data_IF_114127919940
#
_entry.id   IF_114127919940
#
_cell.length_a   1.000
_cell.length_b   1.000
_cell.length_c   1.000
_cell.angle_alpha   90.00
_cell.angle_beta   90.00
_cell.angle_gamma   90.00
#
_symmetry.space_group_name_H-M   'P 1'
#
loop_
_entity.id
_entity.type
_entity.pdbx_description
1 polymer ?
#
# COMPACT_ATOMS: atom_id res chain seq x y z
N UNK A 1 13.77 -2.01 -25.48
CA UNK A 1 13.79 -1.82 -24.07
C UNK A 1 13.83 -2.86 -22.92
N UNK A 2 15.13 -3.05 -22.40
CA UNK A 2 15.14 -4.18 -21.25
C UNK A 2 14.97 -4.20 -20.26
N UNK A 3 14.05 -4.93 -19.78
CA UNK A 3 13.70 -5.34 -18.40
C UNK A 3 15.02 -4.82 -17.35
N UNK A 4 15.16 -3.85 -16.80
CA UNK A 4 16.23 -4.04 -15.64
C UNK A 4 15.39 -4.69 -14.59
N UNK A 5 16.61 -6.19 -14.23
CA UNK A 5 16.34 -6.82 -13.89
C UNK A 5 16.54 -6.51 -12.63
N UNK A 6 15.56 -6.26 -11.77
CA UNK A 6 16.30 -5.62 -10.50
C UNK A 6 15.84 -7.06 -9.40
N UNK A 7 17.24 -7.08 -8.47
CA UNK A 7 17.74 -7.98 -7.61
C UNK A 7 16.65 -7.56 -5.88
N UNK A 8 15.64 -8.14 -5.57
CA UNK A 8 15.25 -8.55 -4.57
C UNK A 8 16.09 -9.32 -3.65
N UNK A 9 16.22 -8.95 -2.62
CA UNK A 9 16.98 -9.24 -1.24
C UNK A 9 15.93 -9.46 -0.10
N UNK A 10 16.42 -10.17 0.95
CA UNK A 10 15.86 -10.48 1.85
C UNK A 10 15.82 -8.82 2.80
N UNK A 11 15.09 -8.39 3.69
CA UNK A 11 15.67 -7.34 4.00
C UNK A 11 15.96 -7.28 5.25
N UNK A 12 16.49 -8.63 5.89
CA UNK A 12 17.74 -8.34 6.94
C UNK A 12 18.59 -8.53 6.23
N UNK A 13 19.12 -8.74 5.02
CA UNK A 13 20.36 -8.99 4.32
C UNK A 13 20.72 -7.49 3.64
N UNK A 14 19.94 -6.47 3.55
CA UNK A 14 20.04 -5.31 3.43
C UNK A 14 20.79 -5.01 3.77
N UNK A 15 22.47 -4.22 3.18
CA UNK A 15 23.31 -3.16 3.78
C UNK A 15 22.78 -1.80 3.79
N UNK A 16 22.80 -0.97 4.79
CA UNK A 16 22.13 0.05 4.79
C UNK A 16 23.53 1.05 4.07
N UNK A 17 23.68 1.66 2.84
CA UNK A 17 24.84 2.62 2.74
C UNK A 17 25.12 3.46 3.58
N UNK A 18 24.51 4.12 4.76
CA UNK A 18 24.38 4.95 5.52
C UNK A 18 25.10 4.47 7.29
N UNK A 19 25.20 2.92 7.31
CA UNK A 19 25.36 2.73 8.61
C UNK A 19 26.27 1.22 7.96
N UNK A 20 27.10 0.89 7.24
CA UNK A 20 28.37 0.56 6.27
C UNK A 20 28.40 -0.48 7.73
N UNK A 21 28.73 -1.92 7.43
CA UNK A 21 28.85 -2.89 8.15
C UNK A 21 28.23 -3.35 9.77
N UNK A 22 26.91 -2.32 9.64
CA UNK A 22 26.21 -2.50 10.46
C UNK A 22 24.90 -3.21 10.11
N UNK A 23 23.89 -4.06 10.88
CA UNK A 23 23.26 -4.52 10.68
C UNK A 23 21.94 -3.82 11.23
N UNK A 24 20.74 -4.16 10.41
CA UNK A 24 19.46 -3.60 11.07
C UNK A 24 19.06 -4.32 12.39
N UNK A 25 19.03 -3.87 14.00
CA UNK A 25 19.13 -4.06 15.02
C UNK A 25 17.94 -3.83 15.62
N UNK A 26 16.37 -3.41 14.39
CA UNK A 26 15.04 -3.94 15.03
C UNK A 26 14.66 -4.81 15.29
N UNK A 27 14.38 -5.90 16.46
CA UNK A 27 14.11 -7.15 16.63
C UNK A 27 13.16 -7.68 15.64
N UNK A 28 13.18 -8.77 15.06
CA UNK A 28 12.08 -9.35 14.26
C UNK A 28 10.57 -9.58 14.59
N UNK A 29 9.47 -9.11 14.06
CA UNK A 29 8.40 -9.05 14.75
C UNK A 29 7.44 -10.15 14.76
N UNK A 30 8.23 -11.19 13.63
CA UNK A 30 7.32 -12.45 13.59
C UNK A 30 7.28 -12.42 12.15
N UNK A 31 6.35 -13.60 12.02
CA UNK A 31 5.96 -13.93 10.30
C UNK A 31 4.10 -13.29 10.19
N UNK A 32 3.46 -13.23 11.66
CA UNK A 32 2.15 -12.91 11.80
C UNK A 32 1.88 -11.91 12.71
N UNK A 33 2.53 -10.51 12.25
CA UNK A 33 2.85 -9.43 13.59
C UNK A 33 1.11 -8.67 13.13
N UNK A 34 0.80 -8.39 14.32
CA UNK A 34 -0.10 -7.19 14.10
C UNK A 34 -0.22 -6.14 13.37
N UNK A 35 -1.09 -4.99 13.37
CA UNK A 35 -0.66 -3.80 12.23
C UNK A 35 0.07 -3.44 12.64
N UNK A 36 0.14 -2.82 14.22
CA UNK A 36 1.14 -1.56 14.90
C UNK A 36 2.68 -2.39 14.86
N UNK A 37 2.82 -3.71 14.89
CA UNK A 37 4.30 -4.40 14.84
C UNK A 37 4.55 -3.97 13.41
N UNK A 38 3.61 -4.52 12.71
CA UNK A 38 4.11 -4.57 10.95
C UNK A 38 4.09 -2.91 10.77
N UNK A 39 3.94 -1.50 11.20
CA UNK A 39 4.13 -0.50 10.58
C UNK A 39 5.27 0.05 11.29
N UNK A 40 5.43 -0.64 12.88
CA UNK A 40 6.61 0.36 13.54
C UNK A 40 7.98 -0.27 12.73
N UNK A 41 7.93 -1.88 12.67
CA UNK A 41 9.28 -2.07 11.80
C UNK A 41 9.47 -1.35 11.06
N UNK A 42 7.99 -1.43 10.04
CA UNK A 42 8.49 -0.85 8.93
C UNK A 42 9.26 0.19 8.59
N UNK A 43 8.65 1.23 9.55
CA UNK A 43 9.54 3.06 9.85
C UNK A 43 10.77 2.76 10.59
N UNK A 44 10.63 1.59 10.98
CA UNK A 44 12.03 1.80 11.74
C UNK A 44 13.13 1.44 10.88
N UNK A 45 12.94 0.25 9.90
CA UNK A 45 13.34 -0.24 8.66
C UNK A 45 14.04 0.90 7.74
N UNK A 46 12.81 1.79 7.23
CA UNK A 46 13.34 2.81 6.33
C UNK A 46 13.82 4.09 6.96
N UNK A 47 13.74 4.09 8.34
CA UNK A 47 14.47 5.07 9.18
C UNK A 47 16.18 4.79 9.53
N UNK A 48 16.43 3.43 9.31
CA UNK A 48 17.81 3.13 9.30
C UNK A 48 17.86 3.13 7.81
N UNK A 49 17.03 3.07 6.70
CA UNK A 49 17.68 3.08 5.67
C UNK A 49 18.08 4.75 4.91
N UNK A 50 17.24 4.89 5.51
CA UNK A 50 17.23 6.40 4.85
C UNK A 50 16.56 7.37 6.03
N UNK A 51 17.49 7.99 7.30
CA UNK A 51 17.07 8.85 7.84
C UNK A 51 16.60 10.24 7.74
N UNK A 52 15.43 10.49 7.28
CA UNK A 52 14.88 11.60 6.61
C UNK A 52 14.18 12.15 8.00
N UNK A 53 14.46 13.75 8.15
CA UNK A 53 13.70 14.46 8.83
C UNK A 53 12.47 14.31 7.82
N UNK A 54 11.37 14.19 8.94
CA UNK A 54 9.56 14.23 8.16
C UNK A 54 9.48 12.25 7.71
N UNK A 55 10.16 11.59 8.08
CA UNK A 55 9.83 10.36 7.67
C UNK A 55 8.59 9.59 8.00
N UNK A 56 7.63 10.20 8.97
CA UNK A 56 6.34 10.02 9.15
C UNK A 56 5.24 11.08 8.72
N UNK A 57 5.60 12.49 7.98
CA UNK A 57 4.78 12.73 7.32
C UNK A 57 4.75 11.96 5.94
N UNK A 58 6.14 11.73 5.47
CA UNK A 58 6.64 10.91 4.22
C UNK A 58 5.38 9.43 4.93
N UNK A 59 5.04 8.57 5.19
CA UNK A 59 4.46 7.61 5.36
C UNK A 59 3.56 7.89 5.44
N UNK A 60 2.42 8.80 5.74
CA UNK A 60 1.67 9.44 6.33
C UNK A 60 0.78 9.51 4.73
N UNK A 61 1.69 10.39 3.87
CA UNK A 61 1.44 10.81 2.54
C UNK A 61 1.58 9.57 1.33
N UNK A 62 2.29 8.56 1.63
CA UNK A 62 2.18 7.71 0.79
C UNK A 62 1.54 6.70 1.28
N UNK A 63 1.24 6.49 2.33
CA UNK A 63 -0.01 5.93 2.65
C UNK A 63 -1.57 5.83 2.71
N UNK A 64 -2.14 7.17 2.23
CA UNK A 64 -3.28 7.78 1.84
C UNK A 64 -3.17 7.44 0.39
N UNK A 65 -2.11 7.65 -0.60
CA UNK A 65 -2.13 7.41 -2.04
C UNK A 65 -1.66 5.62 -1.61
N UNK A 66 -1.37 5.20 -1.14
CA UNK A 66 -1.41 3.28 -1.39
C UNK A 66 -3.21 3.14 -0.78
N UNK A 67 -3.80 3.69 0.16
CA UNK A 67 -5.30 3.17 0.31
C UNK A 67 -6.02 3.80 -0.57
N UNK A 68 -6.11 4.86 -1.42
CA UNK A 68 -6.74 5.06 -2.82
C UNK A 68 -6.75 4.17 -4.20
N UNK A 69 -5.31 4.42 -3.83
CA UNK A 69 -5.24 2.96 -5.27
C UNK A 69 -5.40 1.51 -4.80
N UNK A 70 -5.43 1.20 -3.51
CA UNK A 70 -5.61 -0.17 -3.26
C UNK A 70 -7.66 -0.10 -3.36
N UNK A 71 -8.21 0.39 -3.09
CA UNK A 71 -9.47 0.93 -3.33
C UNK A 71 -9.91 0.81 -4.20
N UNK A 72 -8.86 1.58 -5.36
CA UNK A 72 -9.77 1.94 -6.66
C UNK A 72 -9.34 0.52 -7.50
N UNK A 73 -8.31 -0.08 -6.95
CA UNK A 73 -8.33 -1.36 -7.49
C UNK A 73 -8.94 -2.66 -7.11
N UNK A 74 -9.56 -2.36 -5.95
CA UNK A 74 -10.29 -3.64 -5.35
C UNK A 74 -11.93 -3.14 -6.15
N UNK A 75 -12.51 -1.93 -6.30
CA UNK A 75 -13.65 -1.48 -6.51
C UNK A 75 -13.96 -1.83 -7.81
N UNK A 76 -12.55 -1.71 -8.83
CA UNK A 76 -12.51 -2.40 -10.29
C UNK A 76 -12.57 -3.37 -10.46
N UNK A 77 -12.30 -4.62 -9.06
CA UNK A 77 -12.63 -5.85 -9.55
C UNK A 77 -13.83 -6.37 -8.88
N UNK A 78 -14.85 -5.38 -8.66
CA UNK A 78 -16.07 -5.64 -8.07
C UNK A 78 -16.33 -5.82 -6.68
N UNK A 79 -15.74 -5.37 -5.62
CA UNK A 79 -15.66 -6.10 -4.29
C UNK A 79 -16.30 -4.78 -3.68
N UNK A 80 -17.22 -5.34 -2.88
CA UNK A 80 -18.40 -4.29 -2.32
C UNK A 80 -17.84 -4.23 -0.85
N UNK A 81 -16.96 -4.92 -0.43
CA UNK A 81 -16.91 -4.90 1.26
C UNK A 81 -15.27 -5.66 1.31
N UNK A 82 -14.22 -5.37 1.94
CA UNK A 82 -13.17 -6.14 2.34
C UNK A 82 -12.57 -6.31 3.56
N UNK A 83 -11.99 -7.33 4.43
CA UNK A 83 -11.47 -7.63 5.68
C UNK A 83 -10.75 -6.55 5.99
N UNK A 84 -11.12 -6.19 7.06
CA UNK A 84 -10.09 -5.03 7.72
C UNK A 84 -8.43 -5.64 7.37
N UNK A 85 -8.09 -6.40 7.99
CA UNK A 85 -6.46 -6.84 8.13
C UNK A 85 -6.03 -6.77 6.74
N UNK A 86 -7.09 -7.77 5.69
CA UNK A 86 -6.99 -8.00 4.18
C UNK A 86 -6.32 -6.42 3.81
N UNK A 87 -7.40 -5.94 3.75
CA UNK A 87 -6.82 -4.14 3.39
C UNK A 87 -5.65 -3.41 3.57
N UNK A 88 -5.61 -3.97 4.89
CA UNK A 88 -4.42 -2.94 5.56
C UNK A 88 -2.79 -3.62 5.53
N UNK A 89 -2.92 -5.08 5.05
CA UNK A 89 -2.24 -5.59 4.52
C UNK A 89 -1.97 -5.56 3.25
N UNK A 90 -2.71 -5.10 2.20
CA UNK A 90 -2.32 -4.75 0.71
C UNK A 90 -1.88 -3.50 1.11
N UNK A 91 -2.21 -2.15 2.19
CA UNK A 91 -1.75 -1.32 2.21
C UNK A 91 -0.49 -1.35 2.49
N UNK A 92 -0.07 -1.64 3.59
CA UNK A 92 1.16 -1.91 3.97
C UNK A 92 2.36 -2.09 3.03
N UNK A 93 2.00 -3.68 2.24
CA UNK A 93 2.68 -3.89 1.10
C UNK A 93 3.04 -2.69 0.20
N UNK A 94 1.83 -2.31 -0.44
CA UNK A 94 2.37 -1.42 -1.64
C UNK A 94 3.27 0.11 -0.69
N UNK A 95 2.75 0.52 0.41
CA UNK A 95 3.79 1.58 1.11
C UNK A 95 5.17 0.42 0.95
N UNK A 96 5.55 -0.53 1.59
CA UNK A 96 6.59 -0.84 1.42
C UNK A 96 7.38 -1.05 -0.17
N UNK A 97 6.47 -1.62 -1.50
CA UNK A 97 7.43 -1.79 -2.54
C UNK A 97 7.12 -0.08 -3.05
N UNK A 98 6.53 0.83 -2.58
CA UNK A 98 6.67 2.04 -2.90
C UNK A 98 7.98 2.80 -2.62
N UNK A 99 8.28 2.84 -1.41
CA UNK A 99 9.45 3.22 -0.65
C UNK A 99 11.09 3.13 -1.70
N UNK A 100 10.52 1.63 -1.99
CA UNK A 100 12.25 1.81 -3.12
C UNK A 100 12.03 1.51 -4.55
N UNK A 101 10.98 2.00 -5.01
CA UNK A 101 10.50 2.46 -6.25
C UNK A 101 11.64 3.16 -6.95
N UNK A 102 12.22 2.52 -8.44
CA UNK A 102 13.15 3.28 -8.96
C UNK A 102 14.72 2.43 -8.40
N UNK A 103 14.45 2.03 -7.17
CA UNK A 103 16.18 1.56 -6.91
C UNK A 103 16.27 0.12 -7.55
N UNK A 104 17.77 0.24 -7.95
CA UNK A 104 18.36 -1.53 -8.17
C UNK A 104 18.14 -2.59 -7.48
N UNK A 105 18.31 -2.60 -6.55
CA UNK A 105 18.19 -3.48 -5.31
C UNK A 105 17.13 -3.07 -4.44
N UNK A 106 16.24 -3.91 -4.10
CA UNK A 106 14.76 -3.83 -2.96
C UNK A 106 14.37 -5.13 -2.07
N UNK A 107 14.87 -4.30 -1.04
CA UNK A 107 13.93 -5.75 -0.33
C UNK A 107 12.71 -6.48 -0.43
N UNK A 108 12.34 -7.65 0.09
CA UNK A 108 11.33 -8.18 -0.20
C UNK A 108 10.72 -8.07 0.61
N UNK A 109 9.23 -8.13 0.67
CA UNK A 109 7.96 -7.97 1.18
C UNK A 109 8.30 -8.71 2.38
N UNK A 110 8.42 -8.65 3.77
CA UNK A 110 8.73 -9.43 5.20
C UNK A 110 7.72 -10.71 5.42
N UNK A 111 6.35 -10.36 5.24
CA UNK A 111 5.08 -10.91 5.56
C UNK A 111 4.31 -11.82 4.34
N UNK A 112 5.15 -13.10 3.88
CA UNK A 112 4.16 -13.69 2.45
C UNK A 112 2.95 -13.95 3.07
N UNK A 113 2.40 -14.82 4.28
CA UNK A 113 1.52 -14.83 4.52
C UNK A 113 0.57 -13.75 4.32
N UNK A 114 -0.49 -13.61 3.62
CA UNK A 114 -1.83 -13.10 3.44
C UNK A 114 -2.98 -13.46 4.35
N UNK A 115 -3.53 -12.29 5.17
CA UNK A 115 -4.72 -12.39 5.34
C UNK A 115 -5.88 -13.27 4.59
N UNK A 116 -7.05 -13.68 5.54
CA UNK A 116 -8.03 -14.00 4.85
C UNK A 116 -9.03 -12.97 4.19
N UNK A 117 -9.48 -13.91 3.06
CA UNK A 117 -10.40 -12.73 2.56
C UNK A 117 -11.36 -12.85 3.12
N UNK A 118 -11.96 -13.85 3.89
CA UNK A 118 -13.71 -14.01 3.92
C UNK A 118 -13.38 -13.51 5.83
N UNK A 119 -14.55 -12.61 6.46
CA UNK A 119 -14.64 -12.41 7.37
C UNK A 119 -15.10 -13.18 8.68
N UNK A 120 -13.99 -13.49 9.90
CA UNK A 120 -14.44 -14.42 10.79
C UNK A 120 -14.98 -14.08 11.81
N UNK A 121 -15.62 -14.93 12.75
CA UNK A 121 -16.21 -14.19 13.99
C UNK A 121 -15.04 -13.17 14.94
N UNK A 122 -15.98 -12.05 14.46
CA UNK A 122 -15.13 -11.09 15.59
C UNK A 122 -14.08 -10.35 14.81
N UNK A 123 -14.14 -10.48 13.29
CA UNK A 123 -13.55 -9.75 12.32
C UNK A 123 -14.38 -8.68 12.18
N UNK A 124 -13.75 -7.52 11.90
CA UNK A 124 -14.35 -6.20 10.87
C UNK A 124 -14.34 -6.25 9.48
N UNK A 125 -14.72 -5.72 8.45
CA UNK A 125 -14.73 -4.95 7.48
C UNK A 125 -14.01 -3.80 7.71
N UNK A 126 -13.45 -3.27 6.12
CA UNK A 126 -12.46 -2.25 6.26
C UNK A 126 -13.52 -0.89 6.50
N UNK A 127 -13.35 0.27 7.03
CA UNK A 127 -13.89 1.18 7.29
C UNK A 127 -13.68 2.22 6.31
N UNK A 128 -12.08 2.13 6.29
CA UNK A 128 -11.24 2.81 5.21
C UNK A 128 -12.23 2.99 3.59
N UNK A 129 -12.19 1.29 3.51
CA UNK A 129 -12.36 0.78 2.48
C UNK A 129 -13.77 1.46 1.52
N UNK A 130 -14.42 1.43 2.63
CA UNK A 130 -16.07 1.61 2.53
C UNK A 130 -16.31 3.28 2.27
N UNK A 131 -15.72 3.63 2.93
CA UNK A 131 -15.42 5.49 2.50
C UNK A 131 -14.92 5.85 1.15
N UNK A 132 -13.41 4.93 0.67
CA UNK A 132 -13.35 5.52 0.16
C UNK A 132 -13.52 4.55 -1.49
N UNK A 133 -14.42 4.10 -0.99
CA UNK A 133 -14.89 3.21 -2.52
C UNK A 133 -16.58 4.20 -2.69
N UNK A 134 -17.10 4.40 -2.14
CA UNK A 134 -18.23 5.74 -2.05
C UNK A 134 -17.68 6.67 -2.62
N UNK A 135 -16.60 7.52 -2.52
CA UNK A 135 -15.91 8.78 -3.04
C UNK A 135 -15.90 8.04 -4.52
N UNK A 136 -14.84 6.89 -4.58
CA UNK A 136 -14.87 6.48 -6.35
C UNK A 136 -16.10 6.11 -7.25
N UNK A 137 -16.90 5.89 -6.51
CA UNK A 137 -18.35 4.98 -7.31
C UNK A 137 -19.09 6.59 -7.34
N UNK A 138 -18.94 7.49 -6.50
CA UNK A 138 -19.18 9.05 -6.97
C UNK A 138 -18.85 9.60 -8.16
N UNK A 139 -17.38 9.86 -7.88
CA UNK A 139 -16.45 10.37 -8.86
C UNK A 139 -16.68 9.85 -10.42
N UNK A 140 -16.88 8.38 -10.58
CA UNK A 140 -17.19 7.50 -11.40
C UNK A 140 -18.79 7.94 -12.09
N UNK A 141 -19.83 7.97 -11.76
CA UNK A 141 -20.82 8.91 -11.52
C UNK A 141 -21.05 10.11 -11.95
N UNK A 142 -20.24 10.87 -11.62
CA UNK A 142 -20.10 12.45 -12.13
C UNK A 142 -19.91 12.75 -12.97
N UNK A 143 -18.48 12.02 -13.68
CA UNK A 143 -17.71 11.81 -14.98
C UNK A 143 -18.54 10.96 -16.00
N UNK A 144 -19.48 10.03 -15.84
CA UNK A 144 -20.23 9.74 -17.18
C UNK A 144 -21.59 10.36 -16.86
N UNK A 145 -21.95 11.22 -15.93
CA UNK A 145 -22.98 12.14 -16.27
C UNK A 145 -22.67 13.53 -17.43
N UNK A 146 -21.35 14.09 -17.05
CA UNK A 146 -20.81 14.82 -17.97
C UNK A 146 -20.55 14.29 -19.29
N UNK A 147 -20.20 13.10 -19.32
CA UNK A 147 -20.47 12.97 -20.83
C UNK A 147 -21.58 12.77 -21.44
N UNK A 148 -22.35 12.52 -20.77
CA UNK A 148 -23.91 12.25 -21.64
C UNK A 148 -24.48 13.48 -21.47
N UNK A 149 -23.98 14.59 -21.03
CA UNK A 149 -24.30 15.97 -21.31
C UNK A 149 -24.20 16.83 -22.26
N UNK A 150 -22.46 16.18 -22.65
CA UNK A 150 -21.72 16.52 -23.60
C UNK A 150 -22.00 15.57 -24.94
N UNK A 151 -22.96 14.45 -24.65
CA UNK A 151 -23.10 13.55 -26.52
C UNK A 151 -24.36 14.10 -26.70
N UNK A 152 -25.37 14.50 -25.63
CA UNK A 152 -26.98 15.01 -25.93
C UNK A 152 -26.36 16.82 -26.47
N UNK A 153 -25.51 17.56 -26.48
CA UNK A 153 -25.61 18.47 -26.83
C UNK A 153 -25.03 18.48 -28.50
N UNK A 154 -23.97 17.55 -28.65
CA UNK A 154 -23.73 17.08 -29.87
C UNK A 154 -25.13 16.77 -31.07
N UNK A 155 -26.00 16.22 -30.19
CA UNK A 155 -26.75 15.92 -31.02
C UNK A 155 -27.71 16.67 -31.67
N UNK A 156 -27.71 17.70 -30.93
CA UNK A 156 -28.73 18.96 -31.23
C UNK A 156 -27.85 20.18 -31.92
N UNK A 157 -26.88 19.62 -32.86
CA UNK A 157 -26.42 20.12 -33.58
C UNK A 157 -26.62 19.62 -35.12
#
# INVERSE_FOLDING_TARGET
MTSKDYVSIPHREMKSPLYPGQVFATPWVGDNPTLAQRRGYMKAFYGWMSPQAGLDEFFARTRVICERVTAERLVKLGWSEVPLEYFEYTVDKRVWNGFWFGLEIRPIWPWPSKPSLTVGPGEAYSPTFARLRETILAAERDEAAEILLTLAKVKDE
#
